data_IF_878456578518
#
_entry.id   IF_878456578518
#
_cell.length_a   1.000
_cell.length_b   1.000
_cell.length_c   1.000
_cell.angle_alpha   90.00
_cell.angle_beta   90.00
_cell.angle_gamma   90.00
#
_symmetry.space_group_name_H-M   'P 1'
#
loop_
_entity.id
_entity.type
_entity.pdbx_description
1 polymer ?
#
# COMPACT_ATOMS: atom_id res chain seq x y z
N UNK A 1 9.07 28.04 -1.74
CA UNK A 1 9.82 27.84 -2.80
C UNK A 1 8.88 28.44 -3.94
N UNK A 2 9.69 28.87 -5.24
CA UNK A 2 9.51 28.82 -6.15
C UNK A 2 9.09 28.20 -6.87
N UNK A 3 8.18 27.46 -7.77
CA UNK A 3 7.66 26.22 -8.22
C UNK A 3 8.25 25.65 -9.17
N UNK A 4 8.63 26.61 -9.65
CA UNK A 4 9.89 26.13 -11.24
C UNK A 4 11.41 25.61 -10.23
N UNK A 5 11.58 26.19 -9.80
CA UNK A 5 12.66 25.76 -9.03
C UNK A 5 12.56 24.58 -7.99
N UNK A 6 11.45 23.81 -7.54
CA UNK A 6 11.25 22.60 -7.42
C UNK A 6 10.98 21.63 -8.23
N UNK A 7 10.22 22.04 -9.46
CA UNK A 7 10.22 21.15 -10.23
C UNK A 7 11.57 20.71 -10.75
N UNK A 8 12.44 21.75 -11.26
CA UNK A 8 14.00 21.35 -12.01
C UNK A 8 14.98 20.94 -10.77
N UNK A 9 14.61 20.44 -9.60
CA UNK A 9 14.59 19.28 -8.34
C UNK A 9 14.38 18.21 -8.47
N UNK A 10 12.89 18.09 -8.64
CA UNK A 10 12.45 17.24 -9.08
C UNK A 10 12.92 15.96 -9.90
N UNK A 11 12.70 16.95 -11.40
CA UNK A 11 12.98 16.16 -12.25
C UNK A 11 14.29 15.31 -12.65
N UNK A 12 15.25 15.61 -11.70
CA UNK A 12 16.41 14.48 -11.23
C UNK A 12 16.23 13.40 -11.00
N UNK A 13 15.03 13.48 -10.17
CA UNK A 13 14.80 12.33 -9.62
C UNK A 13 13.93 11.15 -10.64
N UNK A 14 14.55 10.14 -10.91
CA UNK A 14 12.96 9.55 -11.81
C UNK A 14 11.78 9.14 -11.13
N UNK A 15 10.81 9.45 -11.73
CA UNK A 15 9.24 9.72 -11.22
C UNK A 15 8.84 8.06 -10.65
N UNK A 16 9.18 7.32 -10.87
CA UNK A 16 8.92 5.94 -10.25
C UNK A 16 9.72 5.64 -8.37
N UNK A 17 10.71 6.42 -8.50
CA UNK A 17 11.43 6.51 -7.33
C UNK A 17 10.68 7.34 -6.34
N UNK A 18 10.04 8.35 -6.85
CA UNK A 18 9.15 9.80 -6.12
C UNK A 18 7.75 9.10 -5.60
N UNK A 19 7.40 8.22 -6.49
CA UNK A 19 6.29 7.42 -6.31
C UNK A 19 6.03 6.55 -5.37
N UNK A 20 7.22 5.34 -5.55
CA UNK A 20 7.42 4.86 -4.64
C UNK A 20 7.64 5.45 -2.93
N UNK A 21 8.35 6.60 -2.71
CA UNK A 21 8.71 7.45 -1.65
C UNK A 21 7.54 7.60 -1.19
N UNK A 22 6.33 8.43 -1.82
CA UNK A 22 5.25 9.00 -1.83
C UNK A 22 4.26 7.82 -1.14
N UNK A 23 4.17 6.32 -1.37
CA UNK A 23 3.79 5.76 -1.08
C UNK A 23 4.09 5.31 0.37
N UNK A 24 4.76 5.67 0.98
CA UNK A 24 4.70 5.85 2.31
C UNK A 24 5.37 6.95 3.10
N UNK A 25 4.87 8.27 2.68
CA UNK A 25 4.68 9.18 3.49
C UNK A 25 4.13 9.17 4.55
N UNK A 26 3.43 8.37 5.15
CA UNK A 26 2.82 8.53 6.62
C UNK A 26 3.10 7.12 7.45
N UNK A 27 3.03 7.46 8.47
CA UNK A 27 3.03 6.47 9.88
C UNK A 27 2.32 5.18 9.37
N UNK A 28 0.61 5.33 9.15
CA UNK A 28 -0.03 4.84 8.43
C UNK A 28 0.25 3.77 7.53
N UNK A 29 0.48 4.10 6.40
CA UNK A 29 1.05 3.67 5.32
C UNK A 29 2.18 2.96 5.87
N UNK A 30 3.07 3.09 6.40
CA UNK A 30 4.20 2.66 7.34
C UNK A 30 3.60 1.29 8.32
N UNK A 31 2.80 1.34 8.84
CA UNK A 31 2.44 0.66 9.87
C UNK A 31 1.66 -0.92 8.92
N UNK A 32 1.17 -0.63 8.07
CA UNK A 32 -0.05 -1.81 6.72
C UNK A 32 1.26 -2.08 6.36
N UNK A 33 2.01 -1.24 5.46
CA UNK A 33 4.03 -2.26 4.80
C UNK A 33 4.34 -2.99 5.95
N UNK A 34 4.26 -3.12 7.19
CA UNK A 34 5.13 -3.55 8.62
C UNK A 34 4.43 -4.78 8.50
N UNK A 35 3.11 -4.44 8.79
CA UNK A 35 2.12 -5.63 8.71
C UNK A 35 2.14 -6.64 7.60
N UNK A 36 2.11 -6.43 6.75
CA UNK A 36 2.21 -7.55 5.02
C UNK A 36 3.72 -7.81 5.14
N UNK A 37 4.91 -7.28 5.82
CA UNK A 37 6.23 -7.47 5.65
C UNK A 37 6.68 -8.65 6.87
N UNK A 38 5.74 -8.44 7.91
CA UNK A 38 5.76 -9.62 9.47
C UNK A 38 4.86 -10.82 9.12
N UNK A 39 3.73 -10.39 8.29
CA UNK A 39 2.51 -11.75 7.41
C UNK A 39 2.92 -11.83 6.05
N UNK A 40 2.94 -13.31 5.58
CA UNK A 40 3.09 -13.49 4.18
C UNK A 40 1.79 -12.69 3.27
N UNK A 41 0.76 -12.88 3.41
CA UNK A 41 -0.60 -12.07 3.04
C UNK A 41 -1.45 -11.59 4.12
N UNK A 42 -1.92 -10.81 3.52
CA UNK A 42 -3.06 -10.69 4.44
C UNK A 42 -4.55 -9.88 3.39
N UNK A 43 -5.40 -10.27 4.10
CA UNK A 43 -6.73 -9.89 3.48
C UNK A 43 -7.31 -8.56 3.83
N UNK A 44 -8.15 -7.59 2.89
CA UNK A 44 -8.30 -6.37 3.31
C UNK A 44 -9.21 -6.28 4.77
N UNK A 45 -10.00 -7.65 4.97
CA UNK A 45 -10.65 -7.40 6.47
C UNK A 45 -10.04 -7.27 7.53
N UNK A 46 -9.03 -8.29 7.33
CA UNK A 46 -7.67 -8.57 8.45
C UNK A 46 -6.98 -7.20 8.59
N UNK A 47 -6.80 -6.44 7.89
CA UNK A 47 -5.77 -4.96 7.88
C UNK A 47 -6.82 -4.45 8.53
N UNK A 48 -8.08 -4.18 8.02
CA UNK A 48 -8.81 -3.21 8.92
C UNK A 48 -9.19 -3.08 9.90
N UNK A 49 -9.44 -4.87 10.28
CA UNK A 49 -9.57 -4.77 11.79
C UNK A 49 -8.16 -4.91 12.68
N UNK A 50 -7.40 -4.93 12.01
CA UNK A 50 -5.82 -4.93 12.58
C UNK A 50 -5.47 -3.54 13.52
N UNK A 51 -5.90 -2.29 12.63
CA UNK A 51 -5.83 -1.20 12.60
C UNK A 51 -6.77 -0.75 13.25
N UNK A 52 -7.92 -1.09 13.26
CA UNK A 52 -9.06 -0.34 13.58
C UNK A 52 -9.46 0.80 13.22
N UNK A 53 -9.22 0.67 11.63
CA UNK A 53 -9.47 1.30 10.35
C UNK A 53 -11.36 1.77 10.08
N UNK A 54 -11.35 2.67 9.68
CA UNK A 54 -12.74 2.86 8.49
C UNK A 54 -12.10 2.26 7.39
N UNK A 55 -13.08 1.67 6.06
CA UNK A 55 -13.41 0.85 5.55
C UNK A 55 -12.25 2.13 4.06
N UNK A 56 -12.66 3.36 4.23
CA UNK A 56 -12.13 4.20 3.37
C UNK A 56 -10.82 4.79 3.65
N UNK A 57 -10.05 4.85 4.69
CA UNK A 57 -9.24 4.72 5.19
C UNK A 57 -7.72 3.25 4.84
N UNK A 58 -8.17 2.37 5.22
CA UNK A 58 -7.50 1.55 4.39
C UNK A 58 -7.29 0.90 2.88
N UNK A 59 -8.81 1.45 2.12
CA UNK A 59 -8.63 1.47 0.82
C UNK A 59 -8.08 2.65 0.44
N UNK A 60 -7.90 3.89 0.92
CA UNK A 60 -6.72 4.70 0.64
C UNK A 60 -5.53 4.41 0.44
N UNK A 61 -5.08 3.85 1.52
CA UNK A 61 -3.89 3.45 1.94
C UNK A 61 -3.10 1.94 1.36
N UNK A 62 -3.99 0.81 1.27
CA UNK A 62 -3.89 0.12 0.14
C UNK A 62 -3.28 0.49 -1.58
N UNK A 63 -4.22 1.40 -1.76
CA UNK A 63 -4.85 1.98 -2.62
C UNK A 63 -2.84 2.37 -3.50
N UNK A 64 -3.00 3.35 -2.41
CA UNK A 64 -1.89 4.37 -2.36
C UNK A 64 -0.30 3.08 -2.53
N UNK A 65 -0.07 2.18 -1.59
CA UNK A 65 1.00 1.21 -1.73
C UNK A 65 0.71 0.06 -2.88
N UNK A 66 -0.71 -0.04 -3.48
CA UNK A 66 -0.35 -0.84 -4.71
C UNK A 66 0.24 0.39 -5.98
N UNK A 67 -0.31 1.56 -6.13
CA UNK A 67 0.21 2.10 -7.11
C UNK A 67 1.99 2.58 -7.35
N UNK A 68 2.04 2.30 -5.56
CA UNK A 68 3.67 2.81 -5.64
C UNK A 68 4.03 1.47 -5.93
N UNK A 69 3.70 0.48 -6.31
CA UNK A 69 4.03 -0.88 -6.62
C UNK A 69 5.23 -1.32 -5.14
N UNK A 70 4.40 -1.40 -4.19
CA UNK A 70 5.24 -1.69 -2.64
C UNK A 70 4.31 -2.54 -2.20
N UNK A 71 3.22 -2.78 -2.72
CA UNK A 71 2.19 -4.33 -2.35
C UNK A 71 1.58 -4.53 -3.50
N UNK A 72 1.69 -6.30 -3.71
CA UNK A 72 0.89 -6.68 -4.54
C UNK A 72 -0.58 -6.97 -4.09
N UNK A 73 -1.65 -6.83 -4.97
CA UNK A 73 -2.85 -7.27 -4.84
C UNK A 73 -3.28 -8.52 -5.19
N UNK A 74 -3.82 -9.45 -5.06
CA UNK A 74 -4.14 -11.03 -5.67
C UNK A 74 -5.48 -11.35 -5.52
N UNK A 75 -5.85 -12.00 -6.69
CA UNK A 75 -7.41 -12.72 -5.96
C UNK A 75 -7.25 -13.82 -5.12
N UNK A 76 -8.41 -14.08 -5.21
CA UNK A 76 -8.06 -15.42 -4.28
C UNK A 76 -8.44 -16.80 -5.19
N UNK A 77 -7.09 -17.78 -4.68
CA UNK A 77 -7.29 -18.23 -5.52
C UNK A 77 -7.81 -20.12 -5.05
N UNK A 78 -7.75 -20.87 -6.45
CA UNK A 78 -8.99 -21.74 -5.82
C UNK A 78 -8.33 -22.81 -4.47
N UNK A 79 -7.55 -22.97 -4.19
CA UNK A 79 -6.60 -23.09 -2.49
C UNK A 79 -7.06 -22.92 -1.69
N UNK A 80 -7.18 -21.60 -1.33
CA UNK A 80 -8.10 -20.68 -0.69
C UNK A 80 -9.57 -21.35 -0.19
N UNK A 81 -10.06 -22.69 -0.15
CA UNK A 81 -10.95 -23.06 0.22
C UNK A 81 -11.80 -22.70 1.26
N UNK A 82 -11.10 -22.78 2.08
CA UNK A 82 -11.63 -22.20 3.24
C UNK A 82 -11.66 -21.19 4.10
N UNK A 83 -11.09 -20.07 3.07
CA UNK A 83 -11.04 -18.58 3.72
C UNK A 83 -12.27 -17.56 2.54
N UNK A 84 -12.82 -16.65 3.56
CA UNK A 84 -14.24 -15.73 2.64
C UNK A 84 -13.37 -14.98 2.32
N UNK A 85 -12.42 -14.08 2.25
CA UNK A 85 -11.77 -13.36 1.59
C UNK A 85 -11.42 -13.23 0.04
N UNK A 86 -12.03 -12.12 -0.69
CA UNK A 86 -12.21 -12.08 -2.21
C UNK A 86 -10.52 -11.68 -2.88
N UNK A 87 -9.54 -10.97 -1.98
CA UNK A 87 -8.38 -10.85 -2.28
C UNK A 87 -7.07 -10.94 -1.43
N UNK A 88 -5.96 -10.72 -1.50
CA UNK A 88 -5.78 -10.82 -0.70
C UNK A 88 -4.25 -9.43 -0.69
N UNK A 89 -3.53 -9.05 -0.08
CA UNK A 89 -2.31 -8.14 -0.03
C UNK A 89 -1.12 -8.55 0.45
N UNK A 90 0.03 -8.95 -0.27
CA UNK A 90 1.34 -9.55 -0.36
C UNK A 90 2.28 -8.46 -0.09
N UNK A 91 3.63 -8.55 0.17
CA UNK A 91 4.64 -7.96 -0.44
C UNK A 91 5.24 -8.07 -2.23
#
# INVERSE_FOLDING_TARGET
MDQKMIEDHLCKIPVQIREVVQSLDTDEKWAVYIALLENERMSFSALRDLFEMNPSQITRILKALVLGGIVVKRAKSLGDVDDSARSYYEL
#
